data_IF_094186632646
#
_entry.id   IF_094186632646
#
_cell.length_a   1.000
_cell.length_b   1.000
_cell.length_c   1.000
_cell.angle_alpha   90.00
_cell.angle_beta   90.00
_cell.angle_gamma   90.00
#
_symmetry.space_group_name_H-M   'P 1'
#
loop_
_entity.id
_entity.type
_entity.pdbx_description
1 polymer ?
#
# COMPACT_ATOMS: atom_id res chain seq x y z
N UNK A 1 3.91 -8.90 -15.27
CA UNK A 1 3.29 -8.43 -14.44
C UNK A 1 3.01 -7.10 -14.25
N UNK A 2 1.78 -5.89 -14.28
CA UNK A 2 1.45 -4.95 -13.80
C UNK A 2 0.17 -5.08 -12.44
N UNK A 3 0.60 -4.12 -11.62
CA UNK A 3 -0.04 -3.46 -10.82
C UNK A 3 -1.60 -2.23 -11.15
N UNK A 4 -2.78 -3.20 -11.16
CA UNK A 4 -3.99 -2.74 -11.92
C UNK A 4 -4.58 -2.15 -10.96
N UNK A 5 -5.02 -2.19 -9.54
CA UNK A 5 -5.76 -1.85 -8.31
C UNK A 5 -4.71 -1.90 -6.68
N UNK A 6 -5.00 -0.53 -5.94
CA UNK A 6 -4.39 -0.65 -4.63
C UNK A 6 -6.11 -0.06 -4.11
N UNK A 7 -6.34 -1.20 -3.60
CA UNK A 7 -7.64 -0.68 -2.47
C UNK A 7 -7.91 -0.77 -1.67
N UNK A 8 -8.59 -0.24 -0.37
CA UNK A 8 -8.71 -0.54 0.95
C UNK A 8 -6.97 0.07 1.96
N UNK A 9 -7.07 0.89 1.48
CA UNK A 9 -5.89 1.89 1.75
C UNK A 9 -5.84 2.17 3.19
N UNK A 10 -5.29 1.93 4.37
CA UNK A 10 -5.73 2.09 5.89
C UNK A 10 -4.96 2.02 6.49
N UNK A 11 -4.46 2.88 8.16
CA UNK A 11 -3.61 2.88 8.89
C UNK A 11 -3.79 1.60 9.47
N UNK A 12 -2.71 1.21 9.47
CA UNK A 12 -2.32 -0.19 10.59
C UNK A 12 -1.70 -0.19 11.38
N UNK A 13 -0.78 0.75 11.80
CA UNK A 13 -0.29 1.30 12.80
C UNK A 13 0.51 2.61 13.10
N UNK A 14 1.17 3.39 13.75
CA UNK A 14 1.04 4.44 13.87
C UNK A 14 2.07 5.39 12.85
N UNK A 15 3.12 4.42 12.33
CA UNK A 15 3.92 4.70 11.34
C UNK A 15 3.83 3.55 9.61
N UNK A 16 2.82 3.02 9.74
CA UNK A 16 2.17 2.14 9.15
C UNK A 16 0.59 1.80 8.39
N UNK A 17 1.18 1.94 7.03
CA UNK A 17 -0.57 1.58 6.51
C UNK A 17 -0.42 0.42 5.28
N UNK A 18 -1.68 -0.12 5.53
CA UNK A 18 -1.65 -1.74 4.75
C UNK A 18 -2.83 -1.02 3.25
N UNK A 19 -2.46 -1.63 2.24
CA UNK A 19 -3.79 -1.76 1.55
C UNK A 19 -3.35 -3.07 0.55
N UNK A 20 -4.60 -3.21 0.05
CA UNK A 20 -4.85 -4.35 -0.72
C UNK A 20 -4.48 -4.25 -2.08
N UNK A 21 -3.57 -4.78 -3.02
CA UNK A 21 -3.59 -4.94 -4.02
C UNK A 21 -4.01 -5.30 -5.40
N UNK A 22 -3.98 -5.38 -6.92
CA UNK A 22 -4.51 -6.65 -7.85
C UNK A 22 -3.50 -6.54 -8.28
N UNK A 23 -2.21 -7.59 -9.15
CA UNK A 23 -1.58 -7.37 -9.95
C UNK A 23 -2.58 -8.04 -11.48
N UNK A 24 -2.28 -7.83 -12.15
CA UNK A 24 -2.21 -8.76 -13.56
C UNK A 24 -1.09 -9.62 -14.17
N UNK A 25 -1.09 -11.22 -14.20
CA UNK A 25 0.14 -11.88 -13.97
C UNK A 25 -0.41 -13.01 -15.24
N UNK A 26 -0.15 -12.69 -16.25
CA UNK A 26 -0.36 -13.53 -17.98
C UNK A 26 -1.88 -13.28 -17.88
N UNK A 27 -2.54 -12.13 -17.64
CA UNK A 27 -3.91 -12.64 -17.93
C UNK A 27 -5.23 -12.81 -17.13
N UNK A 28 -4.38 -13.02 -15.51
CA UNK A 28 -5.13 -13.02 -14.38
C UNK A 28 -4.32 -12.18 -13.30
N UNK A 29 -5.49 -11.83 -12.39
CA UNK A 29 -5.96 -10.80 -11.17
C UNK A 29 -5.33 -11.90 -10.11
N UNK A 30 -4.59 -10.92 -10.18
CA UNK A 30 -4.16 -11.77 -8.22
C UNK A 30 -3.40 -10.49 -7.63
N UNK A 31 -4.35 -11.32 -6.44
CA UNK A 31 -4.78 -10.63 -5.09
C UNK A 31 -3.53 -10.21 -4.40
N UNK A 32 -2.81 -9.29 -3.64
CA UNK A 32 -1.98 -9.20 -2.33
C UNK A 32 -1.99 -8.01 -1.74
N UNK A 33 -1.18 -8.31 -0.30
CA UNK A 33 -1.27 -7.04 0.38
C UNK A 33 -0.29 -6.15 0.38
N UNK A 34 -0.10 -5.29 0.72
CA UNK A 34 0.76 -4.32 0.56
C UNK A 34 1.00 -3.78 2.36
N UNK A 35 2.16 -3.46 2.48
CA UNK A 35 2.50 -2.63 3.75
C UNK A 35 3.43 -1.64 3.25
N UNK A 36 3.04 -0.56 4.01
CA UNK A 36 3.57 0.94 3.79
C UNK A 36 4.22 1.62 5.00
N UNK A 37 5.34 1.44 4.99
CA UNK A 37 5.89 2.00 6.15
C UNK A 37 6.20 3.43 5.69
N UNK A 38 5.58 4.73 6.78
CA UNK A 38 5.43 6.49 6.72
C UNK A 38 6.18 6.81 7.87
N UNK A 39 6.93 8.00 7.06
CA UNK A 39 7.26 9.06 7.78
C UNK A 39 6.63 10.35 7.48
N UNK A 40 5.87 10.73 8.45
CA UNK A 40 5.16 12.07 8.01
C UNK A 40 4.06 11.45 6.90
N UNK A 41 4.64 12.26 6.03
CA UNK A 41 3.48 12.15 4.83
C UNK A 41 3.92 10.90 3.09
N UNK A 42 5.04 10.62 3.69
CA UNK A 42 6.17 10.35 3.10
C UNK A 42 5.71 8.35 3.33
N UNK A 43 6.65 7.70 2.20
CA UNK A 43 6.44 6.22 2.08
C UNK A 43 7.88 5.73 2.33
N UNK A 44 8.41 5.45 3.17
CA UNK A 44 9.70 5.08 3.07
C UNK A 44 9.96 3.56 2.46
N UNK A 45 9.27 2.46 2.62
CA UNK A 45 9.41 1.37 2.16
C UNK A 45 8.20 0.63 1.88
N UNK A 46 7.84 0.15 1.14
CA UNK A 46 6.92 -0.98 0.51
C UNK A 46 7.37 -2.93 0.86
N UNK A 47 6.57 -3.29 1.94
CA UNK A 47 6.83 -4.61 2.06
C UNK A 47 5.68 -5.34 1.52
N UNK A 48 5.45 -6.50 0.53
CA UNK A 48 4.92 -7.47 0.43
C UNK A 48 4.41 -7.82 1.84
N UNK A 49 3.02 -8.24 1.78
CA UNK A 49 2.41 -8.93 2.97
C UNK A 49 1.76 -10.28 2.48
N UNK A 50 0.95 -10.56 2.89
CA UNK A 50 -0.56 -11.93 2.46
C UNK A 50 -0.18 -12.05 0.59
N UNK A 51 0.13 -12.62 0.16
CA UNK A 51 -0.65 -13.06 -1.44
C UNK A 51 -0.91 -14.24 -2.10
N UNK A 52 -2.03 -14.23 -2.83
CA UNK A 52 -2.20 -15.89 -3.83
C UNK A 52 -0.92 -16.59 -3.61
N UNK A 53 -1.33 -17.91 -3.36
CA UNK A 53 -0.37 -18.56 -3.40
C UNK A 53 0.14 -19.15 -4.57
N UNK A 54 -0.87 -18.88 -5.70
CA UNK A 54 -0.21 -19.46 -6.77
C UNK A 54 0.94 -18.33 -7.23
N UNK A 55 1.18 -17.56 -6.69
CA UNK A 55 2.47 -16.65 -7.14
C UNK A 55 3.91 -16.73 -6.55
N UNK A 56 4.69 -16.66 -6.86
CA UNK A 56 6.21 -16.71 -5.99
C UNK A 56 6.49 -15.31 -5.51
N UNK A 57 6.59 -15.26 -3.87
CA UNK A 57 6.72 -14.06 -3.18
C UNK A 57 7.98 -13.21 -4.16
N UNK A 58 9.02 -14.02 -4.74
CA UNK A 58 9.92 -13.30 -5.36
C UNK A 58 9.71 -12.72 -6.25
N UNK A 59 8.83 -13.14 -7.10
CA UNK A 59 8.19 -12.09 -8.11
C UNK A 59 7.56 -10.78 -7.95
N UNK A 60 6.90 -10.67 -6.90
CA UNK A 60 6.60 -9.47 -6.49
C UNK A 60 7.12 -8.79 -5.50
N UNK A 61 8.29 -9.30 -5.22
CA UNK A 61 9.10 -8.54 -4.55
C UNK A 61 10.05 -8.37 -5.43
N UNK A 62 10.36 -8.81 -6.48
CA UNK A 62 11.03 -8.28 -7.68
C UNK A 62 10.36 -6.90 -8.27
N UNK A 63 9.25 -6.98 -8.41
CA UNK A 63 7.91 -6.05 -9.24
C UNK A 63 8.19 -4.54 -8.31
N UNK A 64 7.94 -4.83 -6.87
CA UNK A 64 7.92 -3.94 -5.82
C UNK A 64 9.41 -3.02 -6.01
N UNK A 65 10.51 -3.70 -6.02
CA UNK A 65 11.74 -2.97 -6.18
C UNK A 65 12.27 -2.30 -7.33
N UNK A 66 11.38 -2.96 -8.29
CA UNK A 66 11.55 -1.75 -9.62
C UNK A 66 10.17 -0.75 -9.55
N UNK A 67 9.32 -1.24 -9.35
CA UNK A 67 7.90 -0.17 -9.52
C UNK A 67 8.00 0.58 -8.02
N UNK A 68 8.50 0.16 -7.10
CA UNK A 68 8.08 0.61 -5.60
C UNK A 68 8.21 2.87 -5.81
N UNK A 69 9.57 3.02 -6.79
CA UNK A 69 9.01 4.60 -6.79
C UNK A 69 8.09 5.32 -7.25
N UNK A 70 7.23 4.60 -8.50
CA UNK A 70 5.96 4.76 -8.76
C UNK A 70 5.29 4.48 -8.29
N UNK A 71 5.14 3.72 -7.41
CA UNK A 71 3.82 3.24 -6.67
C UNK A 71 3.99 4.35 -5.24
N UNK A 72 5.05 4.59 -4.69
CA UNK A 72 5.12 5.82 -3.71
C UNK A 72 4.55 7.26 -4.34
N UNK A 73 4.77 7.35 -5.26
CA UNK A 73 4.03 8.18 -5.70
C UNK A 73 2.64 9.02 -5.64
N UNK A 74 2.20 7.76 -6.40
CA UNK A 74 0.81 7.26 -6.61
C UNK A 74 0.02 7.77 -5.26
N UNK A 75 0.72 6.94 -4.57
CA UNK A 75 -0.07 6.61 -2.44
C UNK A 75 0.18 8.10 -1.74
N UNK A 76 0.97 9.04 -2.33
CA UNK A 76 1.54 10.59 -1.64
C UNK A 76 0.05 11.23 -1.06
N UNK A 77 -1.20 11.49 -2.37
CA UNK A 77 -2.18 11.83 -1.80
C UNK A 77 -3.21 10.89 -0.77
N UNK A 78 -3.11 9.90 -0.73
CA UNK A 78 -3.64 8.57 -0.12
C UNK A 78 -3.30 8.47 1.15
N UNK A 79 -2.16 8.90 1.40
CA UNK A 79 -1.69 9.05 2.90
C UNK A 79 -1.71 9.86 3.71
N UNK A 80 -1.69 11.29 2.93
CA UNK A 80 -2.17 12.42 3.52
C UNK A 80 -3.79 12.16 3.77
N UNK A 81 -4.83 11.59 3.44
CA UNK A 81 -6.13 11.85 3.67
C UNK A 81 -6.37 10.73 4.82
N UNK A 82 -5.73 9.29 5.17
CA UNK A 82 -5.55 8.31 5.91
C UNK A 82 -5.14 9.37 7.32
N UNK A 83 -4.34 9.83 6.92
CA UNK A 83 -3.50 10.41 8.08
C UNK A 83 -4.50 11.48 8.94
N UNK A 84 -5.28 12.59 7.89
CA UNK A 84 -5.57 13.34 8.35
C UNK A 84 -7.37 12.82 9.28
N UNK A 85 -7.62 11.92 8.45
CA UNK A 85 -9.18 10.83 9.40
C UNK A 85 -8.57 10.54 10.09
N UNK A 86 -7.56 9.79 10.26
CA UNK A 86 -6.61 8.73 11.73
C UNK A 86 -6.77 10.27 12.55
N UNK A 87 -6.54 11.08 12.21
CA UNK A 87 -5.92 12.26 13.25
C UNK A 87 -7.49 12.95 13.94
N UNK A 88 -8.61 13.14 12.79
CA UNK A 88 -10.00 13.25 13.29
C UNK A 88 -10.12 12.26 14.53
N UNK A 89 -10.38 11.54 13.69
CA UNK A 89 -10.38 10.07 15.26
C UNK A 89 -10.13 10.44 16.08
N UNK A 90 -8.57 10.18 16.15
CA UNK A 90 -7.67 10.26 17.48
C UNK A 90 -7.88 11.89 18.79
N UNK A 91 -8.18 12.97 17.56
CA UNK A 91 -7.59 13.96 18.48
C UNK A 91 -9.38 14.51 18.58
N UNK A 92 -10.73 14.38 17.88
CA UNK A 92 -12.13 14.84 17.64
C UNK A 92 -12.27 16.21 16.95
N UNK A 93 -13.06 16.43 16.50
CA UNK A 93 -13.78 17.64 16.84
C UNK A 93 -14.05 18.25 17.55
N UNK A 94 -13.10 19.34 18.41
CA UNK A 94 -13.51 20.17 19.19
C UNK A 94 -14.23 21.25 18.30
N UNK A 95 -15.57 21.41 18.34
CA UNK A 95 -15.87 22.56 17.76
C UNK A 95 -15.21 23.70 17.83
#
# INVERSE_FOLDING_TARGET
MQLIAIENLRMTGQNMAGADVVFDIDGRPVKAELNFYLQGTQCLAIKLGRHDKGVASSDLEAYLKQSGIEIKKQLKPDIERIRKERRRLVFGEEG
#
